data_IF_620534466963
#
_entry.id   IF_620534466963
#
_cell.length_a   1.000
_cell.length_b   1.000
_cell.length_c   1.000
_cell.angle_alpha   90.00
_cell.angle_beta   90.00
_cell.angle_gamma   90.00
#
_symmetry.space_group_name_H-M   'P 1'
#
loop_
_entity.id
_entity.type
_entity.pdbx_description
1 polymer ?
#
# COMPACT_ATOMS: atom_id res chain seq x y z
N UNK A 1 -31.33 -9.32 4.84
CA UNK A 1 -30.18 -10.13 3.51
C UNK A 1 -29.13 -10.34 5.09
N UNK A 2 -28.34 -11.51 5.00
CA UNK A 2 -27.03 -12.20 5.44
C UNK A 2 -26.02 -11.48 4.67
N UNK A 3 -25.11 -10.97 4.63
CA UNK A 3 -23.48 -9.76 4.15
C UNK A 3 -22.95 -11.12 4.33
N UNK A 4 -22.22 -12.17 2.98
CA UNK A 4 -21.34 -12.47 3.20
C UNK A 4 -19.74 -12.12 2.82
N UNK A 5 -19.18 -12.21 3.94
CA UNK A 5 -17.60 -11.62 3.64
C UNK A 5 -16.43 -12.21 3.29
N UNK A 6 -15.68 -12.81 2.25
CA UNK A 6 -14.85 -13.16 2.35
C UNK A 6 -13.10 -12.33 2.27
N UNK A 7 -12.64 -13.02 3.04
CA UNK A 7 -11.22 -12.20 3.81
C UNK A 7 -9.89 -13.42 3.79
N UNK A 8 -8.79 -12.88 3.59
CA UNK A 8 -7.70 -13.94 4.06
C UNK A 8 -7.79 -13.99 5.62
N UNK A 9 -7.90 -12.93 6.49
CA UNK A 9 -7.49 -13.07 7.83
C UNK A 9 -8.92 -13.89 8.69
N UNK A 10 -8.20 -15.02 9.03
CA UNK A 10 -9.05 -16.30 9.32
C UNK A 10 -9.60 -15.22 11.19
N UNK A 11 -9.15 -14.20 11.36
CA UNK A 11 -9.12 -14.07 12.99
C UNK A 11 -10.36 -12.86 13.18
N UNK A 12 -10.46 -12.07 11.60
CA UNK A 12 -10.96 -11.01 11.57
C UNK A 12 -12.22 -10.62 12.13
N UNK A 13 -12.87 -10.06 12.88
CA UNK A 13 -13.78 -9.72 13.68
C UNK A 13 -15.12 -9.13 12.14
N UNK A 14 -16.09 -9.94 12.78
CA UNK A 14 -16.81 -9.06 11.58
C UNK A 14 -18.33 -8.86 12.63
N UNK A 15 -18.88 -7.53 11.79
CA UNK A 15 -20.74 -7.14 12.64
C UNK A 15 -21.74 -8.32 12.51
N UNK A 16 -22.66 -8.15 13.38
CA UNK A 16 -24.04 -8.82 13.58
C UNK A 16 -24.30 -8.69 11.87
N UNK A 17 -25.03 -10.05 11.74
CA UNK A 17 -25.77 -9.61 10.29
C UNK A 17 -24.26 -10.19 9.10
N UNK A 18 -23.63 -10.44 9.09
CA UNK A 18 -22.20 -11.15 8.62
C UNK A 18 -21.80 -12.14 8.86
N UNK A 19 -21.68 -13.10 7.76
CA UNK A 19 -20.39 -14.23 7.73
C UNK A 19 -19.49 -14.17 7.35
N UNK A 20 -17.90 -13.99 7.95
CA UNK A 20 -17.44 -14.08 7.39
C UNK A 20 -16.52 -15.68 6.85
N UNK A 21 -15.99 -15.64 5.69
CA UNK A 21 -15.64 -16.83 5.00
C UNK A 21 -14.08 -15.98 4.82
N UNK A 22 -13.01 -17.52 5.24
CA UNK A 22 -11.31 -17.14 5.18
C UNK A 22 -11.13 -18.51 4.18
N UNK A 23 -9.32 -18.31 4.32
CA UNK A 23 -8.73 -20.01 3.72
C UNK A 23 -9.21 -20.78 4.83
N UNK A 24 -9.72 -20.70 6.14
CA UNK A 24 -9.45 -21.59 6.59
C UNK A 24 -10.53 -22.49 6.98
N UNK A 25 -12.40 -22.20 6.19
CA UNK A 25 -13.50 -22.33 5.68
C UNK A 25 -14.00 -21.96 4.60
N UNK A 26 -13.31 -21.50 3.64
CA UNK A 26 -13.66 -21.31 2.22
C UNK A 26 -12.58 -21.01 0.83
N UNK A 27 -12.47 -22.14 0.32
CA UNK A 27 -11.41 -22.24 -0.42
C UNK A 27 -12.12 -21.82 -1.72
N UNK A 28 -11.93 -20.72 -2.23
CA UNK A 28 -12.66 -19.25 -3.21
C UNK A 28 -12.39 -20.74 -4.60
N UNK A 29 -11.55 -21.97 -4.87
CA UNK A 29 -11.63 -22.60 -6.30
C UNK A 29 -12.62 -23.16 -6.22
N UNK A 30 -13.69 -23.52 -5.37
CA UNK A 30 -14.63 -24.71 -4.95
C UNK A 30 -15.81 -24.35 -4.20
N UNK A 31 -15.78 -23.10 -4.00
CA UNK A 31 -17.00 -22.42 -3.40
C UNK A 31 -18.12 -21.87 -3.92
N UNK A 32 -19.43 -22.09 -3.39
CA UNK A 32 -20.25 -20.85 -4.03
C UNK A 32 -19.57 -19.60 -3.85
N UNK A 33 -18.81 -18.90 -4.97
CA UNK A 33 -18.57 -17.75 -4.85
C UNK A 33 -20.08 -16.49 -5.17
N UNK A 34 -21.19 -16.89 -5.54
CA UNK A 34 -22.41 -16.28 -6.10
C UNK A 34 -22.82 -15.61 -4.73
N UNK A 35 -22.70 -16.26 -3.14
CA UNK A 35 -23.00 -16.03 -1.89
C UNK A 35 -22.44 -14.75 -1.57
N UNK A 36 -20.87 -14.58 -2.04
CA UNK A 36 -19.87 -13.42 -1.12
C UNK A 36 -20.75 -11.96 -1.93
N UNK A 37 -20.51 -11.28 -1.05
CA UNK A 37 -21.29 -9.59 -1.12
C UNK A 37 -20.51 -8.82 -1.00
N UNK A 38 -19.29 -9.50 -0.21
CA UNK A 38 -18.10 -8.69 0.39
C UNK A 38 -16.34 -9.38 0.01
N UNK A 39 -16.00 -8.67 -1.01
CA UNK A 39 -14.53 -9.36 -1.21
C UNK A 39 -12.98 -8.39 -0.93
N UNK A 40 -12.32 -9.14 0.22
CA UNK A 40 -11.10 -8.63 0.29
C UNK A 40 -9.79 -9.35 -0.26
N UNK A 41 -9.65 -9.31 -1.72
CA UNK A 41 -8.52 -9.95 -2.01
C UNK A 41 -7.34 -10.44 -1.49
N UNK A 42 -6.49 -11.16 -1.47
CA UNK A 42 -5.36 -12.01 -0.22
C UNK A 42 -4.24 -10.65 -0.91
N UNK A 43 -4.01 -10.23 0.20
CA UNK A 43 -2.91 -8.92 0.11
C UNK A 43 -1.56 -9.58 -0.76
N UNK A 44 -0.76 -8.77 -1.48
CA UNK A 44 0.34 -8.89 -2.49
C UNK A 44 -0.39 -10.10 -3.39
N UNK A 45 -1.36 -10.46 -3.76
CA UNK A 45 -1.84 -11.32 -4.50
C UNK A 45 -1.65 -11.12 -5.95
N UNK A 46 -1.88 -9.46 -5.99
CA UNK A 46 -2.08 -8.74 -7.47
C UNK A 46 -3.34 -8.96 -8.27
N UNK A 47 -3.22 -8.94 -9.45
CA UNK A 47 -4.09 -9.30 -10.47
C UNK A 47 -5.02 -10.82 -10.36
N UNK A 48 -4.43 -11.49 -9.76
CA UNK A 48 -4.62 -13.47 -9.57
C UNK A 48 -5.35 -13.18 -8.47
N UNK A 49 -5.54 -12.21 -7.13
CA UNK A 49 -6.47 -12.30 -6.44
C UNK A 49 -7.92 -11.59 -6.78
N UNK A 50 -7.56 -11.26 -7.47
CA UNK A 50 -8.91 -10.37 -7.82
C UNK A 50 -9.90 -11.27 -9.15
N UNK A 51 -8.99 -11.72 -9.46
CA UNK A 51 -9.97 -13.03 -10.88
C UNK A 51 -10.92 -13.99 -10.13
N UNK A 52 -11.35 -14.70 -8.84
CA UNK A 52 -12.65 -14.71 -8.44
C UNK A 52 -13.31 -14.14 -8.02
N UNK A 53 -13.42 -12.37 -7.78
CA UNK A 53 -14.66 -11.08 -8.03
C UNK A 53 -15.50 -11.05 -8.99
N UNK A 54 -15.05 -11.67 -10.30
CA UNK A 54 -15.69 -11.90 -11.63
C UNK A 54 -17.04 -12.82 -12.01
N UNK A 55 -16.97 -13.83 -11.03
CA UNK A 55 -17.53 -15.10 -10.54
C UNK A 55 -17.93 -15.15 -9.49
N UNK A 56 -18.28 -13.89 -8.46
CA UNK A 56 -19.58 -13.33 -7.19
C UNK A 56 -20.30 -12.31 -7.73
N UNK A 57 -21.14 -12.70 -8.26
CA UNK A 57 -22.99 -12.28 -9.10
C UNK A 57 -23.17 -11.34 -8.18
N UNK A 58 -23.25 -11.61 -6.72
CA UNK A 58 -24.08 -10.85 -5.77
C UNK A 58 -22.54 -9.66 -5.07
N UNK A 59 -21.49 -9.60 -6.00
CA UNK A 59 -20.48 -8.73 -5.05
C UNK A 59 -20.90 -7.37 -4.91
N UNK A 60 -21.41 -6.61 -3.70
CA UNK A 60 -21.17 -5.34 -4.20
C UNK A 60 -20.02 -4.21 -3.57
N UNK A 61 -19.09 -4.79 -2.96
CA UNK A 61 -18.06 -4.12 -2.13
C UNK A 61 -16.54 -5.05 -2.94
N UNK A 62 -15.81 -4.49 -3.46
CA UNK A 62 -14.56 -5.10 -3.36
C UNK A 62 -13.33 -3.81 -2.51
N UNK A 63 -13.04 -4.61 -1.98
CA UNK A 63 -12.15 -3.80 -1.15
C UNK A 63 -10.46 -4.26 -1.21
N UNK A 64 -9.90 -3.57 -1.66
CA UNK A 64 -8.28 -3.48 -2.09
C UNK A 64 -7.90 -3.46 -0.46
N UNK A 65 -6.94 -4.41 0.13
CA UNK A 65 -5.82 -4.56 1.27
C UNK A 65 -4.93 -3.37 1.42
N UNK A 66 -4.48 -2.97 -0.25
CA UNK A 66 -3.91 -2.13 -0.19
C UNK A 66 -3.79 -0.46 -0.57
N UNK A 67 -3.60 0.58 -0.45
CA UNK A 67 -3.69 1.81 -1.40
C UNK A 67 -3.85 2.03 -2.41
N UNK A 68 -3.15 1.28 -3.23
CA UNK A 68 -3.12 1.00 -4.65
C UNK A 68 -4.56 -0.35 -5.22
N UNK A 69 -5.12 1.23 -6.54
CA UNK A 69 -6.33 0.22 -6.51
C UNK A 69 -6.75 0.25 -8.20
N UNK A 70 -5.42 0.47 -8.71
CA UNK A 70 -5.20 0.66 -10.59
C UNK A 70 -5.64 -0.45 -11.05
N UNK A 71 -4.90 -1.75 -10.66
CA UNK A 71 -5.51 -3.09 -10.94
C UNK A 71 -6.56 -3.66 -10.64
N UNK A 72 -7.35 -3.16 -9.67
CA UNK A 72 -9.23 -3.47 -9.71
C UNK A 72 -10.10 -2.72 -10.59
N UNK A 73 -9.43 -1.59 -10.92
CA UNK A 73 -10.74 -0.83 -12.03
C UNK A 73 -11.21 -1.74 -12.71
N UNK A 74 -10.67 -2.72 -13.79
CA UNK A 74 -11.01 -3.70 -14.46
C UNK A 74 -12.23 -4.47 -13.83
N UNK A 75 -12.42 -4.74 -12.73
CA UNK A 75 -13.29 -6.03 -12.00
C UNK A 75 -14.39 -5.07 -11.55
N UNK A 76 -14.56 -3.62 -11.29
CA UNK A 76 -15.82 -2.94 -11.04
C UNK A 76 -17.07 -2.97 -11.96
N UNK A 77 -18.13 -3.82 -11.25
CA UNK A 77 -18.74 -3.47 -12.78
C UNK A 77 -19.87 -2.33 -11.97
N UNK A 78 -21.20 -1.94 -12.37
CA UNK A 78 -22.01 -0.78 -12.44
C UNK A 78 -23.37 -1.48 -11.50
N UNK A 79 -22.73 -0.48 -10.19
CA UNK A 79 -23.26 -0.68 -8.80
C UNK A 79 -22.68 -1.57 -7.26
N UNK A 80 -21.18 -1.62 -8.05
CA UNK A 80 -19.98 -1.77 -6.91
C UNK A 80 -19.78 -0.87 -6.19
N UNK A 81 -19.17 -0.93 -5.32
CA UNK A 81 -18.46 -0.09 -4.64
C UNK A 81 -16.99 -0.36 -4.34
N UNK A 82 -16.02 0.17 -4.63
CA UNK A 82 -14.03 -0.02 -5.06
C UNK A 82 -13.77 0.61 -3.68
N UNK A 83 -13.36 0.28 -2.68
CA UNK A 83 -12.47 0.69 -1.58
C UNK A 83 -10.95 0.12 -1.11
N UNK A 84 -10.49 1.01 -0.71
CA UNK A 84 -8.79 0.50 -0.41
C UNK A 84 -8.58 1.06 0.47
N UNK A 85 -7.19 0.45 1.16
CA UNK A 85 -6.68 0.79 2.55
C UNK A 85 -6.00 2.01 2.64
N UNK A 86 -6.15 3.23 1.87
CA UNK A 86 -5.39 4.78 2.15
C UNK A 86 -5.06 4.32 3.64
N UNK A 87 -3.63 4.87 3.71
CA UNK A 87 -3.77 5.27 5.21
C UNK A 87 -2.95 4.50 6.14
N UNK A 88 -3.33 3.13 6.17
CA UNK A 88 -2.49 1.85 6.48
C UNK A 88 -1.46 1.67 6.41
N UNK A 89 -0.77 1.81 5.16
CA UNK A 89 1.00 1.45 4.75
C UNK A 89 1.59 3.02 4.80
N UNK A 90 0.96 3.99 4.97
CA UNK A 90 1.88 5.45 5.31
C UNK A 90 2.70 5.62 6.02
N UNK A 91 2.77 5.52 7.31
CA UNK A 91 3.63 5.42 7.97
C UNK A 91 4.86 4.59 7.53
N UNK A 92 4.50 3.02 7.56
CA UNK A 92 6.00 2.38 7.07
C UNK A 92 6.44 2.50 5.97
N UNK A 93 6.01 2.75 4.82
CA UNK A 93 6.63 3.54 3.65
C UNK A 93 7.27 4.79 3.53
N UNK A 94 6.39 5.50 4.31
CA UNK A 94 7.19 6.91 4.41
C UNK A 94 8.85 7.10 5.29
N UNK A 95 8.62 5.81 6.31
CA UNK A 95 9.92 5.24 7.04
C UNK A 95 10.77 4.65 6.37
N UNK A 96 10.21 3.87 5.55
CA UNK A 96 11.56 3.23 4.17
C UNK A 96 12.00 4.14 3.71
N UNK A 97 10.92 5.13 2.86
CA UNK A 97 11.72 6.65 1.99
C UNK A 97 12.86 7.06 2.88
N UNK A 98 12.55 7.52 3.86
CA UNK A 98 13.60 8.36 4.93
C UNK A 98 14.89 7.57 5.20
N UNK A 99 15.28 6.08 5.22
CA UNK A 99 15.63 5.21 5.16
C UNK A 99 16.56 5.05 4.21
N UNK A 100 15.73 4.53 2.81
CA UNK A 100 16.45 5.06 1.52
C UNK A 100 17.36 6.27 1.30
N UNK A 101 16.47 7.88 1.53
CA UNK A 101 17.64 8.37 1.65
C UNK A 101 18.41 8.85 2.05
N UNK A 102 18.96 8.55 3.55
CA UNK A 102 19.89 8.72 4.39
C UNK A 102 20.66 7.55 4.04
N UNK A 103 20.44 6.40 3.58
CA UNK A 103 21.35 5.50 3.03
C UNK A 103 21.90 5.78 2.00
N UNK A 104 21.26 6.61 1.04
CA UNK A 104 22.41 6.91 -0.36
C UNK A 104 23.06 7.88 0.04
N UNK A 105 22.66 9.39 0.51
CA UNK A 105 23.19 10.19 1.12
C UNK A 105 24.22 10.04 2.17
N UNK A 106 24.21 8.84 2.73
CA UNK A 106 25.08 8.81 4.04
C UNK A 106 26.73 7.42 3.08
N UNK A 107 26.03 7.43 2.10
CA UNK A 107 27.33 6.31 1.29
C UNK A 107 27.16 4.95 1.94
N UNK A 108 26.10 4.69 2.60
CA UNK A 108 26.20 3.12 3.70
C UNK A 108 26.03 2.19 2.49
N UNK A 109 26.06 1.70 1.32
CA UNK A 109 25.86 0.62 0.55
C UNK A 109 27.87 0.40 -0.40
N UNK A 110 28.29 1.91 -0.29
CA UNK A 110 29.42 1.98 -0.44
C UNK A 110 30.57 1.25 0.86
N UNK A 111 30.26 1.65 2.02
CA UNK A 111 30.73 0.93 3.31
C UNK A 111 30.49 -0.27 3.85
N UNK A 112 29.22 -0.54 3.55
CA UNK A 112 28.82 -2.26 3.07
C UNK A 112 29.99 -3.14 2.18
N UNK A 113 29.78 -2.39 0.94
CA UNK A 113 30.94 -3.55 0.52
C UNK A 113 32.39 -3.38 0.92
N UNK A 114 32.68 -1.88 1.33
CA UNK A 114 34.35 -1.95 1.42
C UNK A 114 34.33 -2.84 3.31
N UNK A 115 33.34 -3.29 3.51
CA UNK A 115 33.50 -3.81 4.80
C UNK A 115 33.58 -5.18 4.61
N UNK A 116 32.36 -5.94 3.35
CA UNK A 116 32.48 -6.92 2.85
C UNK A 116 34.03 -7.49 2.36
N UNK A 117 34.57 -6.89 1.86
CA UNK A 117 36.37 -7.26 1.04
C UNK A 117 37.20 -6.61 2.60
N UNK A 118 36.81 -6.26 3.68
CA UNK A 118 37.80 -5.90 4.86
C UNK A 118 38.57 -4.41 4.79
N UNK A 119 37.91 -3.55 4.00
CA UNK A 119 38.42 -2.24 3.26
C UNK A 119 38.18 -1.25 4.08
N UNK A 120 38.82 -0.65 4.90
CA UNK A 120 38.58 0.95 5.86
C UNK A 120 38.25 1.68 4.99
N UNK A 121 36.82 2.01 4.26
CA UNK A 121 37.19 3.01 3.57
C UNK A 121 36.99 4.43 3.68
N UNK A 122 37.89 5.33 3.63
CA UNK A 122 37.99 6.35 4.40
C UNK A 122 37.24 7.76 3.40
N UNK A 123 36.05 7.25 3.42
CA UNK A 123 35.23 8.85 2.55
C UNK A 123 33.97 9.93 3.24
N UNK A 124 34.38 10.36 3.03
CA UNK A 124 32.74 11.61 3.48
C UNK A 124 31.84 11.54 2.74
N UNK A 125 30.29 11.55 2.96
CA UNK A 125 29.70 11.81 2.36
C UNK A 125 28.30 13.02 2.87
N UNK A 126 27.88 13.50 1.93
CA UNK A 126 26.69 14.54 2.11
C UNK A 126 25.88 14.31 2.78
N UNK A 127 25.64 14.89 4.22
CA UNK A 127 24.39 15.44 5.22
C UNK A 127 22.85 15.10 4.08
N UNK A 128 21.72 14.97 5.27
CA UNK A 128 20.64 14.73 4.19
C UNK A 128 20.01 16.73 4.98
N UNK A 129 21.00 17.25 5.61
CA UNK A 129 20.55 18.64 6.10
C UNK A 129 20.94 19.50 4.90
N UNK A 130 20.30 20.64 4.61
CA UNK A 130 20.82 21.41 3.62
C UNK A 130 20.49 21.11 2.28
N UNK A 131 19.23 20.03 2.33
CA UNK A 131 18.87 19.58 0.93
C UNK A 131 17.82 20.32 0.32
N UNK A 132 17.65 20.80 -0.79
CA UNK A 132 16.49 20.59 -1.51
C UNK A 132 15.72 19.11 -2.26
N UNK A 133 14.21 18.50 -1.30
CA UNK A 133 13.85 17.50 -1.17
C UNK A 133 12.30 17.70 -2.26
N UNK A 134 12.45 17.19 -3.58
CA UNK A 134 11.23 16.69 -4.56
C UNK A 134 10.17 15.83 -3.94
N UNK A 135 9.03 15.60 -3.63
CA UNK A 135 8.39 14.67 -3.39
C UNK A 135 7.36 14.97 -4.47
N UNK A 136 7.34 13.39 -5.74
CA UNK A 136 6.80 13.40 -6.52
C UNK A 136 5.67 12.32 -5.88
N UNK A 137 4.02 12.72 -6.44
CA UNK A 137 2.63 12.39 -5.26
C UNK A 137 2.94 12.48 -4.14
N UNK A 138 2.40 13.73 -4.11
CA UNK A 138 1.78 14.67 -2.45
C UNK A 138 0.56 14.10 -1.93
N UNK A 139 0.74 12.96 -1.47
CA UNK A 139 -0.58 12.22 -1.18
C UNK A 139 -0.51 12.03 0.83
N UNK A 140 -1.34 10.92 0.90
CA UNK A 140 -1.37 10.39 2.32
C UNK A 140 0.75 10.21 2.69
N UNK A 141 0.68 9.10 2.15
CA UNK A 141 2.54 8.66 1.89
C UNK A 141 3.20 10.24 2.04
N UNK A 142 3.03 11.04 0.35
CA UNK A 142 3.68 11.81 0.29
C UNK A 142 3.94 13.17 1.83
N UNK A 143 2.58 13.12 2.40
CA UNK A 143 2.66 14.07 3.17
C UNK A 143 3.54 13.60 4.78
N UNK A 144 3.16 12.31 5.14
CA UNK A 144 3.65 11.65 6.27
C UNK A 144 5.39 11.90 6.07
N UNK A 145 5.48 11.49 4.42
CA UNK A 145 7.49 11.28 4.38
C UNK A 145 7.45 13.17 4.65
N UNK A 146 7.02 13.93 4.38
CA UNK A 146 7.07 15.43 4.37
C UNK A 146 7.39 15.64 5.81
N UNK A 147 6.81 14.99 7.04
CA UNK A 147 6.26 15.02 8.24
C UNK A 147 8.08 14.56 9.07
N UNK A 148 7.89 13.54 8.62
CA UNK A 148 9.37 12.74 8.90
C UNK A 148 10.38 13.38 8.75
N UNK A 149 10.67 13.92 7.57
CA UNK A 149 11.42 14.43 7.07
C UNK A 149 11.88 16.43 7.88
N UNK A 150 10.62 16.84 7.88
CA UNK A 150 10.69 17.64 8.97
C UNK A 150 11.81 17.95 10.18
N UNK A 151 12.53 16.85 10.40
CA UNK A 151 13.63 16.42 11.40
C UNK A 151 14.77 16.97 11.23
N UNK A 152 14.84 17.76 9.88
CA UNK A 152 16.10 17.51 9.47
C UNK A 152 16.05 19.07 8.88
N UNK A 153 17.08 19.86 8.71
CA UNK A 153 16.68 20.90 8.02
C UNK A 153 17.02 20.87 6.37
N UNK A 154 15.72 20.56 5.94
CA UNK A 154 15.78 20.69 4.17
C UNK A 154 14.50 21.05 3.56
N UNK A 155 14.45 21.71 2.80
CA UNK A 155 13.71 22.22 2.01
C UNK A 155 12.91 21.37 1.24
N UNK A 156 11.16 20.86 1.63
CA UNK A 156 10.63 20.06 0.78
C UNK A 156 9.73 20.98 -0.13
N UNK A 157 9.41 20.28 -1.37
CA UNK A 157 8.73 20.78 -2.16
C UNK A 157 7.65 19.51 -2.99
N UNK A 158 6.27 19.53 -2.32
CA UNK A 158 5.62 18.45 -2.74
C UNK A 158 5.18 18.81 -4.04
N UNK A 159 4.84 17.91 -4.90
CA UNK A 159 4.21 17.69 -6.05
C UNK A 159 2.87 16.59 -5.94
N UNK A 160 1.74 17.38 -6.73
CA UNK A 160 0.40 16.47 -6.77
C UNK A 160 -0.13 16.74 -7.89
N UNK A 161 -0.70 16.06 -8.97
CA UNK A 161 -2.00 16.34 -9.86
C UNK A 161 -3.10 16.95 -9.79
N UNK A 162 -3.40 17.24 -8.29
CA UNK A 162 -4.31 17.73 -8.14
C UNK A 162 -4.39 19.75 -8.57
N UNK A 163 -2.69 19.63 -8.35
CA UNK A 163 -2.86 21.03 -8.36
C UNK A 163 -2.39 21.58 -9.76
N UNK A 164 -2.63 20.62 -10.83
CA UNK A 164 -2.52 21.12 -12.29
C UNK A 164 -4.28 21.06 -12.69
N UNK A 165 -5.60 20.81 -12.01
CA UNK A 165 -6.95 21.20 -12.22
C UNK A 165 -7.58 22.33 -11.94
N UNK A 166 -6.40 23.05 -11.02
CA UNK A 166 -6.95 24.61 -10.95
C UNK A 166 -5.83 25.76 -11.04
N UNK A 167 -5.63 25.42 -12.56
CA UNK A 167 -5.16 26.15 -13.39
C UNK A 167 -5.88 26.54 -14.00
#
# INVERSE_FOLDING_TARGET
MNHVVWTQWDDLAVPEGYTRLSPANCDLSVANLSEITFYVPTYMSGRAGLLPSQMMENLQVLQMPNAGYDDALEFVRPGMTLCNARGVHDASTAELAVGLALAVRRGFYDFVRAQDRGEWLHRRYASLNDSNIAIVGFGAIGQTLAKYLGVYDVTITGYSRLYQLRG
#
